data_IF_703726213790
#
_entry.id   IF_703726213790
#
_cell.length_a   1.000
_cell.length_b   1.000
_cell.length_c   1.000
_cell.angle_alpha   90.00
_cell.angle_beta   90.00
_cell.angle_gamma   90.00
#
_symmetry.space_group_name_H-M   'P 1'
#
loop_
_entity.id
_entity.type
_entity.pdbx_description
1 polymer ?
#
# COMPACT_ATOMS: atom_id res chain seq x y z
N UNK A 1 42.18 -2.98 -7.08
CA UNK A 1 41.97 -3.16 -5.10
C UNK A 1 40.34 -3.58 -5.05
N UNK A 2 40.31 -3.83 -3.88
CA UNK A 2 38.99 -4.50 -3.80
C UNK A 2 37.79 -3.22 -3.49
N UNK A 3 36.78 -3.22 -3.73
CA UNK A 3 35.23 -2.40 -3.42
C UNK A 3 34.22 -2.89 -2.79
N UNK A 4 33.55 -2.35 -1.80
CA UNK A 4 32.62 -3.07 -1.81
C UNK A 4 31.39 -1.86 -1.31
N UNK A 5 30.03 -2.17 -1.91
CA UNK A 5 29.07 -1.12 -1.70
C UNK A 5 27.46 -1.41 -0.56
N UNK A 6 27.36 -1.42 -0.07
CA UNK A 6 25.68 -1.19 0.59
C UNK A 6 24.47 -0.40 -0.20
N UNK A 7 23.87 -0.85 -0.79
CA UNK A 7 22.98 -0.25 -1.19
C UNK A 7 21.13 -0.32 -0.38
N UNK A 8 20.42 0.99 0.00
CA UNK A 8 19.63 0.40 1.21
C UNK A 8 18.93 1.29 0.44
N UNK A 9 18.15 1.56 -0.28
CA UNK A 9 16.82 2.51 -0.72
C UNK A 9 15.40 1.98 -0.07
N UNK A 10 14.65 3.20 0.62
CA UNK A 10 13.81 3.13 1.38
C UNK A 10 12.12 2.95 0.59
N UNK A 11 12.35 2.51 -0.59
CA UNK A 11 10.68 1.95 -1.28
C UNK A 11 11.05 0.74 -1.17
N UNK A 12 9.98 0.16 -0.66
CA UNK A 12 9.07 0.72 -1.03
C UNK A 12 7.79 1.08 -0.13
N UNK A 13 8.39 1.97 0.84
CA UNK A 13 8.18 2.26 2.11
C UNK A 13 6.69 3.56 1.91
N UNK A 14 5.83 3.69 2.32
CA UNK A 14 4.50 5.04 2.10
C UNK A 14 5.22 6.11 2.49
N UNK A 15 4.96 7.44 2.30
CA UNK A 15 4.14 6.90 0.62
C UNK A 15 4.96 6.99 -0.48
N UNK A 16 3.88 6.28 -1.58
CA UNK A 16 4.38 5.76 -2.56
C UNK A 16 3.86 7.11 -4.08
N UNK A 17 5.15 7.94 -3.99
CA UNK A 17 5.45 9.05 -4.90
C UNK A 17 6.19 8.86 -5.73
N UNK A 18 5.67 7.98 -7.16
CA UNK A 18 6.39 7.51 -8.25
C UNK A 18 6.17 8.39 -9.34
N UNK A 19 7.44 8.55 -10.29
CA UNK A 19 6.92 9.46 -11.55
C UNK A 19 6.27 8.45 -12.64
N UNK A 20 5.59 9.36 -14.04
CA UNK A 20 5.40 8.26 -14.73
C UNK A 20 6.40 7.48 -15.84
N UNK A 21 6.56 6.26 -16.04
CA UNK A 21 5.53 5.79 -16.70
C UNK A 21 4.81 4.67 -15.22
N UNK A 22 5.45 4.83 -14.45
CA UNK A 22 5.21 3.68 -13.07
C UNK A 22 3.69 4.36 -12.42
N UNK A 23 3.69 5.33 -11.82
CA UNK A 23 2.16 6.27 -11.76
C UNK A 23 0.73 5.74 -12.19
N UNK A 24 1.08 5.75 -13.76
CA UNK A 24 -0.23 5.21 -14.30
C UNK A 24 -0.01 3.64 -14.78
N UNK A 25 0.99 2.79 -14.32
CA UNK A 25 1.26 1.29 -14.91
C UNK A 25 0.18 0.49 -14.57
N UNK A 26 -0.19 0.56 -13.32
CA UNK A 26 -1.50 -0.22 -12.66
C UNK A 26 -2.98 0.39 -12.80
N UNK A 27 -3.83 0.47 -13.60
CA UNK A 27 -5.06 1.10 -13.08
C UNK A 27 -5.94 0.69 -12.34
N UNK A 28 -6.35 1.48 -11.13
CA UNK A 28 -6.81 1.35 -9.78
C UNK A 28 -8.14 0.78 -9.77
N UNK A 29 -8.73 0.46 -10.68
CA UNK A 29 -9.81 0.17 -11.21
C UNK A 29 -9.94 -1.44 -11.71
N UNK A 30 -8.60 -1.59 -12.23
CA UNK A 30 -8.34 -3.33 -12.17
C UNK A 30 -8.04 -3.84 -10.95
N UNK A 31 -7.35 -3.13 -10.23
CA UNK A 31 -6.96 -4.45 -9.42
C UNK A 31 -7.96 -4.40 -8.16
N UNK A 32 -8.23 -5.76 -7.89
CA UNK A 32 -8.96 -6.40 -7.26
C UNK A 32 -8.65 -6.13 -5.83
N UNK A 33 -10.29 -6.15 -4.93
CA UNK A 33 -9.72 -6.04 -3.34
C UNK A 33 -9.10 -7.68 -2.33
N UNK A 34 -7.92 -7.01 -1.96
CA UNK A 34 -6.88 -8.39 -1.04
C UNK A 34 -8.10 -8.92 -0.50
N UNK A 35 -7.94 -10.16 -0.56
CA UNK A 35 -8.87 -11.27 -0.11
C UNK A 35 -9.54 -11.06 1.39
N UNK A 36 -8.47 -10.26 2.16
CA UNK A 36 -8.65 -10.12 3.76
C UNK A 36 -9.43 -8.71 3.77
N UNK A 37 -9.26 -8.07 2.83
CA UNK A 37 -10.02 -6.77 2.91
C UNK A 37 -11.16 -6.61 3.81
N UNK A 38 -12.06 -7.41 3.02
CA UNK A 38 -13.64 -7.20 4.11
C UNK A 38 -13.57 -6.74 5.56
N UNK A 39 -12.53 -8.24 5.94
CA UNK A 39 -12.16 -8.63 7.83
C UNK A 39 -12.87 -7.64 8.24
N UNK A 40 -14.43 -7.99 8.77
CA UNK A 40 -14.79 -6.76 9.93
C UNK A 40 -13.74 -6.62 11.54
N UNK A 41 -12.95 -7.38 11.59
CA UNK A 41 -12.42 -7.75 12.38
C UNK A 41 -12.87 -8.26 13.76
N UNK A 42 -13.92 -8.80 13.70
CA UNK A 42 -14.63 -9.90 14.75
C UNK A 42 -13.88 -10.46 15.80
N UNK A 43 -13.66 -10.29 17.12
CA UNK A 43 -13.33 -11.15 17.67
C UNK A 43 -11.40 -11.39 17.52
N UNK A 44 -11.33 -10.17 17.09
CA UNK A 44 -10.00 -9.75 16.57
C UNK A 44 -9.31 -9.18 17.64
N UNK A 45 -8.08 -8.89 18.00
CA UNK A 45 -7.27 -8.00 19.36
C UNK A 45 -7.97 -6.19 18.95
N UNK A 46 -7.87 -5.66 19.79
CA UNK A 46 -8.35 -4.22 19.85
C UNK A 46 -7.78 -3.44 18.95
N UNK A 47 -6.57 -3.95 19.13
CA UNK A 47 -5.45 -3.02 18.20
C UNK A 47 -5.78 -2.76 16.99
N UNK A 48 -6.39 -3.99 16.45
CA UNK A 48 -6.33 -4.03 15.06
C UNK A 48 -7.21 -3.20 14.34
N UNK A 49 -8.31 -3.00 15.40
CA UNK A 49 -9.54 -2.10 14.79
C UNK A 49 -8.85 -0.82 14.96
N UNK A 50 -8.24 -0.31 16.20
CA UNK A 50 -7.65 0.61 16.66
C UNK A 50 -6.65 1.68 15.33
N UNK A 51 -6.05 0.69 14.20
CA UNK A 51 -5.60 1.39 13.83
C UNK A 51 -6.09 2.16 12.76
N UNK A 52 -7.17 1.41 12.20
CA UNK A 52 -7.98 1.69 11.12
C UNK A 52 -8.22 3.61 11.52
N UNK A 53 -8.38 4.03 12.84
CA UNK A 53 -8.78 5.21 13.35
C UNK A 53 -7.68 5.89 13.26
N UNK A 54 -6.45 5.27 14.22
CA UNK A 54 -5.18 6.29 14.02
C UNK A 54 -4.89 6.60 13.10
N UNK A 55 -4.54 5.60 11.69
CA UNK A 55 -4.37 6.35 10.41
C UNK A 55 -5.57 6.91 9.71
N UNK A 56 -6.69 7.20 10.38
CA UNK A 56 -7.69 8.07 9.93
C UNK A 56 -8.91 7.18 8.20
N UNK A 57 -8.30 5.82 8.64
CA UNK A 57 -9.32 4.73 7.24
C UNK A 57 -10.08 4.37 7.41
N UNK A 58 -10.71 4.26 8.80
CA UNK A 58 -11.68 3.89 9.37
C UNK A 58 -12.73 4.47 8.32
N UNK A 59 -13.64 3.44 7.47
CA UNK A 59 -15.09 3.77 6.91
C UNK A 59 -14.48 4.09 5.00
N UNK A 60 -13.23 3.64 5.01
CA UNK A 60 -12.28 3.68 3.84
C UNK A 60 -13.10 2.65 2.71
N UNK A 61 -13.25 2.63 1.70
CA UNK A 61 -14.13 1.80 0.76
C UNK A 61 -12.55 1.19 -0.17
N UNK A 62 -12.51 0.28 -0.62
CA UNK A 62 -11.43 -0.48 -1.97
C UNK A 62 -11.27 0.68 -2.80
N UNK A 63 -12.50 1.41 -3.49
CA UNK A 63 -12.12 2.56 -4.10
C UNK A 63 -11.05 3.30 -3.71
N UNK A 64 -10.91 3.86 -2.55
CA UNK A 64 -10.17 4.77 -1.89
C UNK A 64 -8.62 4.15 -1.68
N UNK A 65 -8.64 2.74 -1.72
CA UNK A 65 -7.49 2.08 -1.40
C UNK A 65 -6.68 1.49 -2.68
N UNK A 66 -7.51 1.35 -3.50
CA UNK A 66 -6.98 0.45 -4.70
C UNK A 66 -5.99 2.26 -5.49
N UNK A 67 -6.14 3.37 -5.61
CA UNK A 67 -5.18 4.51 -5.29
C UNK A 67 -3.91 4.32 -5.09
N UNK A 68 -4.11 3.97 -3.78
CA UNK A 68 -2.73 3.71 -3.01
C UNK A 68 -2.14 2.34 -3.21
N UNK A 69 -2.87 1.12 -3.44
CA UNK A 69 -2.12 -0.49 -3.47
C UNK A 69 -1.36 0.15 -5.17
N UNK A 70 -2.06 0.65 -6.04
CA UNK A 70 -1.67 1.31 -7.78
C UNK A 70 -0.33 1.89 -7.34
N UNK A 71 -0.09 3.36 -6.69
CA UNK A 71 1.40 3.33 -6.86
C UNK A 71 2.23 2.27 -5.83
N UNK A 72 2.12 1.61 -4.48
CA UNK A 72 2.64 0.26 -4.22
C UNK A 72 3.15 -0.47 -5.65
N UNK A 73 2.16 -0.69 -6.42
CA UNK A 73 2.94 -1.49 -7.20
C UNK A 73 3.57 -1.19 -8.48
N UNK A 74 3.06 0.55 -8.35
CA UNK A 74 4.18 0.90 -9.82
C UNK A 74 5.93 1.07 -9.05
N UNK A 75 5.99 1.07 -7.73
CA UNK A 75 7.01 1.45 -6.27
C UNK A 75 8.00 0.25 -7.05
N UNK A 76 7.15 -0.80 -6.93
CA UNK A 76 7.73 -2.45 -6.94
C UNK A 76 8.54 -2.46 -8.94
N UNK A 77 7.94 -2.01 -9.73
CA UNK A 77 8.27 -2.01 -10.99
C UNK A 77 9.79 -1.44 -11.60
#
# INVERSE_FOLDING_TARGET
MPFFIRWDPSEPHLPNVVPEPYCSMYPPEDIPPWPSFPDPLNGKPYIQAQQRRTWKVEGWRWDDWAPVVSRYLGELS
#
